data_IF_418573532544
#
_entry.id   IF_418573532544
#
_cell.length_a   1.000
_cell.length_b   1.000
_cell.length_c   1.000
_cell.angle_alpha   90.00
_cell.angle_beta   90.00
_cell.angle_gamma   90.00
#
_symmetry.space_group_name_H-M   'P 1'
#
loop_
_entity.id
_entity.type
_entity.pdbx_description
1 polymer ?
#
# COMPACT_ATOMS: atom_id res chain seq x y z
N UNK A 1 31.83 11.53 -13.68
CA UNK A 1 30.63 11.55 -12.86
C UNK A 1 29.48 11.12 -13.01
N UNK A 2 29.20 10.73 -12.21
CA UNK A 2 27.20 10.32 -12.86
C UNK A 2 26.82 10.88 -12.73
N UNK A 3 25.66 11.37 -13.96
CA UNK A 3 24.53 12.05 -14.14
C UNK A 3 23.35 11.83 -13.59
N UNK A 4 22.23 12.60 -12.65
CA UNK A 4 21.29 12.15 -11.87
C UNK A 4 20.35 12.19 -13.13
N UNK A 5 20.39 13.05 -14.26
CA UNK A 5 19.33 12.97 -15.19
C UNK A 5 19.22 11.19 -15.53
N UNK A 6 20.77 11.28 -15.80
CA UNK A 6 20.36 9.81 -16.69
C UNK A 6 20.35 8.81 -15.26
N UNK A 7 20.59 8.99 -14.25
CA UNK A 7 20.32 7.86 -13.59
C UNK A 7 18.48 7.92 -13.77
N UNK A 8 17.93 8.98 -13.46
CA UNK A 8 16.35 8.99 -13.67
C UNK A 8 15.80 8.17 -15.01
N UNK A 9 16.82 7.65 -15.90
CA UNK A 9 16.68 7.37 -17.19
C UNK A 9 16.56 5.69 -17.13
N UNK A 10 17.50 5.29 -16.17
CA UNK A 10 18.14 3.78 -15.79
C UNK A 10 17.04 3.61 -15.03
N UNK A 11 16.14 3.87 -13.61
CA UNK A 11 15.48 3.56 -13.05
C UNK A 11 14.49 3.45 -13.80
N UNK A 12 13.77 4.35 -14.81
CA UNK A 12 12.56 4.12 -15.59
C UNK A 12 12.64 2.70 -16.73
N UNK A 13 13.72 2.71 -16.98
CA UNK A 13 14.25 1.30 -17.69
C UNK A 13 14.14 0.39 -17.13
N UNK A 14 14.38 -0.18 -15.98
CA UNK A 14 14.29 -0.76 -15.28
C UNK A 14 12.80 -1.28 -14.58
N UNK A 15 12.10 -0.54 -14.08
CA UNK A 15 10.42 -0.51 -13.93
C UNK A 15 9.94 -0.87 -14.95
N UNK A 16 10.01 -0.58 -16.36
CA UNK A 16 9.49 -1.04 -17.44
C UNK A 16 9.93 -2.21 -18.24
N UNK A 17 11.10 -2.36 -18.20
CA UNK A 17 11.92 -3.62 -18.42
C UNK A 17 11.86 -3.17 -20.29
N UNK A 18 12.16 -2.14 -20.61
CA UNK A 18 11.94 -2.03 -22.08
C UNK A 18 12.23 -0.60 -22.55
N UNK A 19 13.22 -0.17 -23.56
CA UNK A 19 13.55 0.91 -23.60
C UNK A 19 12.49 2.05 -24.41
N UNK A 20 11.86 1.30 -25.22
CA UNK A 20 10.43 2.41 -25.63
C UNK A 20 9.16 2.41 -24.82
N UNK A 21 9.37 1.55 -23.58
CA UNK A 21 8.40 2.03 -22.65
C UNK A 21 8.78 3.14 -21.67
N UNK A 22 9.84 2.97 -21.45
CA UNK A 22 10.60 4.36 -20.74
C UNK A 22 10.53 5.58 -21.71
N UNK A 23 10.47 5.39 -22.67
CA UNK A 23 10.71 6.68 -23.91
C UNK A 23 9.85 7.49 -23.47
N UNK A 24 8.57 6.29 -23.86
CA UNK A 24 7.33 7.09 -23.72
C UNK A 24 6.55 7.49 -22.15
N UNK A 25 7.22 7.01 -20.91
CA UNK A 25 6.88 7.63 -19.57
C UNK A 25 7.90 8.59 -19.79
N UNK A 26 9.26 8.89 -20.01
CA UNK A 26 9.65 9.82 -20.38
C UNK A 26 9.54 10.93 -21.39
N UNK A 27 8.45 11.03 -22.17
CA UNK A 27 8.49 11.79 -23.09
C UNK A 27 10.11 12.11 -23.98
N UNK A 28 10.19 11.05 -24.31
CA UNK A 28 11.69 10.88 -24.99
C UNK A 28 11.89 10.00 -26.29
N UNK A 29 12.62 10.39 -26.88
CA UNK A 29 12.88 8.75 -28.15
C UNK A 29 13.17 7.73 -27.55
N UNK A 30 12.95 6.75 -28.36
CA UNK A 30 13.95 5.27 -27.64
C UNK A 30 15.19 5.37 -27.97
N UNK A 31 15.64 6.27 -29.13
CA UNK A 31 17.56 6.46 -29.13
C UNK A 31 18.10 7.04 -28.38
N UNK A 32 17.01 8.21 -27.85
CA UNK A 32 17.60 9.39 -26.75
C UNK A 32 17.70 8.46 -25.55
N UNK A 33 16.90 7.90 -25.37
CA UNK A 33 16.75 6.94 -24.25
C UNK A 33 17.83 5.33 -23.71
N UNK A 34 18.21 5.29 -25.13
CA UNK A 34 19.27 4.07 -25.48
C UNK A 34 20.84 4.80 -25.56
N UNK A 35 21.01 6.14 -25.90
CA UNK A 35 22.29 7.05 -25.52
C UNK A 35 22.48 7.47 -24.31
N UNK A 36 21.31 7.73 -23.48
CA UNK A 36 21.57 8.24 -22.18
C UNK A 36 21.99 7.05 -21.31
N UNK A 37 21.36 6.02 -21.55
CA UNK A 37 21.99 4.73 -20.69
C UNK A 37 23.53 4.11 -20.93
N UNK A 38 24.10 4.32 -22.54
CA UNK A 38 25.20 4.11 -22.60
C UNK A 38 25.97 5.51 -22.44
N UNK A 39 25.96 6.19 -22.12
CA UNK A 39 26.50 7.40 -21.66
C UNK A 39 26.69 7.30 -20.13
N UNK A 40 25.88 6.81 -19.49
CA UNK A 40 25.94 5.61 -18.05
C UNK A 40 26.49 5.24 -17.97
N UNK A 41 26.71 4.43 -18.44
CA UNK A 41 27.47 3.46 -18.74
C UNK A 41 28.84 3.18 -19.08
N UNK A 42 29.39 4.20 -19.62
CA UNK A 42 30.55 4.58 -19.76
C UNK A 42 30.94 5.36 -19.05
N UNK A 43 30.11 6.42 -18.10
CA UNK A 43 30.52 7.19 -16.81
C UNK A 43 30.60 5.96 -15.34
N UNK A 44 29.94 4.89 -15.49
CA UNK A 44 29.96 3.91 -14.47
C UNK A 44 31.22 3.06 -14.38
N UNK A 45 31.68 3.22 -16.00
CA UNK A 45 32.91 2.18 -16.14
C UNK A 45 32.16 0.86 -16.71
N UNK A 46 31.17 0.14 -16.74
CA UNK A 46 30.93 -1.16 -16.38
C UNK A 46 29.56 -1.02 -17.12
N UNK A 47 28.90 -2.25 -17.73
CA UNK A 47 27.15 -2.07 -18.34
C UNK A 47 26.49 -2.35 -17.23
N UNK A 48 25.29 -1.70 -17.40
CA UNK A 48 24.09 -1.94 -16.37
C UNK A 48 23.06 -2.18 -16.76
N UNK A 49 22.91 -2.69 -18.18
CA UNK A 49 21.74 -3.24 -18.83
C UNK A 49 22.38 -4.05 -19.73
N UNK A 50 21.67 -5.31 -19.48
CA UNK A 50 21.79 -6.61 -20.98
C UNK A 50 20.01 -6.76 -21.98
N UNK A 51 20.51 -6.62 -23.47
CA UNK A 51 19.71 -6.68 -23.92
C UNK A 51 19.24 -8.16 -23.93
N UNK A 52 18.19 -9.00 -23.99
CA UNK A 52 17.49 -10.20 -24.44
C UNK A 52 16.37 -10.00 -25.76
N UNK A 53 16.20 -11.38 -26.23
CA UNK A 53 14.62 -11.35 -26.86
C UNK A 53 13.46 -10.84 -25.86
N UNK A 54 13.45 -11.18 -24.88
CA UNK A 54 12.41 -10.89 -23.81
C UNK A 54 12.50 -9.17 -23.26
N UNK A 55 13.76 -8.52 -23.88
CA UNK A 55 13.25 -7.58 -22.84
C UNK A 55 14.88 -6.51 -22.68
N UNK A 56 14.68 -5.82 -21.87
CA UNK A 56 16.16 -5.29 -21.30
C UNK A 56 15.96 -5.90 -19.65
N UNK A 57 17.31 -6.11 -18.74
CA UNK A 57 17.73 -6.64 -17.62
C UNK A 57 19.01 -6.36 -17.32
N UNK A 58 18.55 -5.53 -16.08
CA UNK A 58 19.84 -5.20 -14.97
C UNK A 58 20.49 -6.33 -14.65
N UNK A 59 21.90 -5.46 -14.96
CA UNK A 59 23.31 -6.55 -14.51
C UNK A 59 23.37 -5.86 -13.12
N UNK A 60 24.09 -6.53 -12.11
CA UNK A 60 24.49 -6.41 -10.84
C UNK A 60 24.78 -5.32 -10.55
N UNK A 61 25.49 -4.61 -11.31
CA UNK A 61 25.93 -3.03 -11.26
C UNK A 61 25.14 -2.44 -11.44
N UNK A 62 23.76 -2.62 -12.33
CA UNK A 62 22.65 -1.98 -12.76
C UNK A 62 21.73 -1.90 -11.48
N UNK A 63 21.87 -3.06 -10.71
CA UNK A 63 20.63 -3.12 -9.51
C UNK A 63 21.26 -1.94 -8.45
N UNK A 64 22.52 -2.46 -8.62
CA UNK A 64 22.97 -1.52 -7.07
C UNK A 64 22.93 0.06 -7.66
N UNK A 65 23.05 0.60 -8.85
CA UNK A 65 23.34 1.50 -9.05
C UNK A 65 21.60 2.59 -9.72
N UNK A 66 20.59 1.50 -9.52
CA UNK A 66 19.00 1.75 -9.87
C UNK A 66 18.55 2.07 -8.05
N UNK A 67 19.05 0.94 -7.10
CA UNK A 67 18.98 1.28 -5.35
C UNK A 67 19.64 3.20 -5.13
N UNK A 68 21.27 3.07 -5.61
CA UNK A 68 21.90 4.60 -5.29
C UNK A 68 20.84 5.34 -5.65
N UNK A 69 20.53 5.22 -6.93
CA UNK A 69 19.59 6.44 -8.15
C UNK A 69 18.40 6.83 -7.29
N UNK A 70 17.59 5.73 -6.59
CA UNK A 70 16.30 5.80 -5.63
C UNK A 70 16.50 6.58 -4.62
N UNK A 71 17.48 6.49 -3.90
CA UNK A 71 18.19 7.57 -2.81
C UNK A 71 18.58 8.72 -2.96
N UNK A 72 19.16 9.14 -3.92
CA UNK A 72 19.61 10.27 -4.82
C UNK A 72 18.63 11.26 -4.89
N UNK A 73 17.55 10.60 -6.07
CA UNK A 73 16.36 11.15 -6.31
C UNK A 73 15.17 12.10 -5.80
N UNK A 74 15.33 10.77 -4.50
CA UNK A 74 13.81 11.29 -3.14
C UNK A 74 14.78 12.54 -2.69
N UNK A 75 15.80 12.18 -2.24
CA UNK A 75 16.79 13.15 -1.83
C UNK A 75 16.80 14.63 -2.76
N UNK A 76 16.99 14.59 -4.13
CA UNK A 76 16.89 15.94 -4.49
C UNK A 76 15.31 16.25 -4.45
N UNK A 77 14.10 15.98 -4.79
CA UNK A 77 13.03 15.82 -4.16
C UNK A 77 12.58 16.56 -2.71
N UNK A 78 13.58 16.41 -1.81
CA UNK A 78 13.37 16.92 -1.16
C UNK A 78 14.02 18.07 -0.91
N UNK A 79 15.41 18.53 -0.93
CA UNK A 79 15.68 19.86 -1.34
C UNK A 79 15.02 20.91 -2.09
N UNK A 80 14.27 20.40 -3.30
CA UNK A 80 13.50 21.25 -4.35
C UNK A 80 12.30 21.65 -3.02
N UNK A 81 11.78 20.54 -2.56
CA UNK A 81 10.44 20.87 -1.56
C UNK A 81 10.83 22.27 -0.19
N UNK A 82 12.52 21.33 0.09
CA UNK A 82 12.33 22.57 1.29
C UNK A 82 12.90 23.67 0.51
N UNK A 83 13.70 24.04 -0.63
CA UNK A 83 13.73 25.21 -0.87
C UNK A 83 12.44 26.26 -1.24
N UNK A 84 11.12 25.42 -1.89
CA UNK A 84 9.63 26.11 -2.15
C UNK A 84 9.78 26.31 -0.84
N UNK A 85 9.30 25.96 0.20
CA UNK A 85 9.09 25.89 1.55
C UNK A 85 9.91 26.69 2.01
N UNK A 86 10.94 27.34 2.27
CA UNK A 86 12.03 28.93 2.07
C UNK A 86 11.38 29.78 1.27
N UNK A 87 11.32 29.51 0.07
CA UNK A 87 10.96 30.84 -1.12
C UNK A 87 9.30 31.21 -0.21
N UNK A 88 8.97 30.85 0.78
CA UNK A 88 7.60 31.63 0.90
C UNK A 88 6.33 31.11 0.07
N UNK A 89 6.52 30.39 -0.90
CA UNK A 89 5.51 29.09 -1.61
C UNK A 89 5.17 28.58 -0.95
N UNK A 90 3.57 29.30 -0.24
CA UNK A 90 2.89 28.71 0.80
C UNK A 90 2.10 27.31 0.21
N UNK A 91 2.69 26.92 -0.81
CA UNK A 91 1.60 25.30 -1.59
C UNK A 91 2.93 25.01 -1.70
N UNK A 92 3.42 23.57 -0.96
CA UNK A 92 4.04 23.00 -1.21
C UNK A 92 2.55 21.74 -1.43
N UNK A 93 3.63 20.32 -2.68
CA UNK A 93 2.87 19.18 -3.39
C UNK A 93 3.26 18.20 -1.90
N UNK A 94 2.10 17.07 -1.74
CA UNK A 94 2.35 16.44 -1.15
C UNK A 94 1.70 15.36 -1.37
N UNK A 95 2.42 13.65 -1.78
CA UNK A 95 1.84 12.80 -2.69
C UNK A 95 1.76 11.86 -1.84
N UNK A 96 0.48 11.14 -1.81
CA UNK A 96 0.16 10.13 -1.25
C UNK A 96 -0.36 8.72 -1.72
N UNK A 97 -0.12 7.63 -1.19
CA UNK A 97 -0.41 6.44 -1.96
C UNK A 97 -1.31 5.28 -0.53
N UNK A 98 -2.04 4.60 -0.73
CA UNK A 98 -2.88 3.74 -0.04
C UNK A 98 -3.52 2.56 -0.76
N UNK A 99 -4.10 1.95 0.21
CA UNK A 99 -4.45 0.56 -0.28
C UNK A 99 -5.95 0.91 -0.39
N UNK A 100 -6.65 -0.08 -0.88
CA UNK A 100 -7.97 0.15 -1.46
C UNK A 100 -8.45 0.33 -0.28
N UNK A 101 -9.27 -0.15 0.83
CA UNK A 101 -10.23 -0.13 1.84
C UNK A 101 -9.87 1.30 2.78
N UNK A 102 -8.39 1.36 3.15
CA UNK A 102 -7.90 2.77 3.61
C UNK A 102 -8.59 4.11 3.06
N UNK A 103 -8.18 3.65 0.95
CA UNK A 103 -8.69 4.59 0.41
C UNK A 103 -10.10 5.05 0.44
N UNK A 104 -10.72 3.62 0.64
CA UNK A 104 -12.05 4.40 1.45
C UNK A 104 -12.79 4.80 2.46
N UNK A 105 -11.72 4.99 3.32
CA UNK A 105 -12.03 5.49 4.98
C UNK A 105 -11.62 6.21 5.08
N UNK A 106 -10.11 5.82 5.84
CA UNK A 106 -9.31 6.86 6.68
C UNK A 106 -8.68 8.20 5.64
N UNK A 107 -8.47 7.89 4.14
CA UNK A 107 -7.96 9.02 3.63
C UNK A 107 -9.18 10.02 3.05
N UNK A 108 -10.00 9.72 2.79
CA UNK A 108 -11.04 11.03 2.32
C UNK A 108 -11.28 11.79 3.11
N UNK A 109 -11.42 11.32 4.88
CA UNK A 109 -11.39 12.24 5.97
C UNK A 109 -10.36 12.99 6.11
N UNK A 110 -9.26 12.48 6.21
CA UNK A 110 -7.59 12.98 6.20
C UNK A 110 -7.53 13.90 5.33
N UNK A 111 -7.73 13.90 4.26
CA UNK A 111 -7.42 14.73 3.16
C UNK A 111 -8.75 15.70 3.24
N UNK A 112 -9.78 15.86 3.57
CA UNK A 112 -10.75 16.94 3.67
C UNK A 112 -10.02 17.87 4.80
N UNK A 113 -9.93 16.86 6.02
CA UNK A 113 -9.10 17.82 7.50
C UNK A 113 -7.87 18.72 6.88
N UNK A 114 -6.95 18.23 6.18
CA UNK A 114 -6.25 18.41 5.67
C UNK A 114 -6.24 19.40 4.93
N UNK A 115 -6.78 19.91 3.81
CA UNK A 115 -7.57 20.96 3.04
C UNK A 115 -8.02 21.76 3.23
N UNK A 116 -9.09 21.30 4.56
CA UNK A 116 -9.33 22.63 5.34
C UNK A 116 -8.14 23.23 6.18
N UNK A 117 -7.30 22.80 6.59
CA UNK A 117 -6.34 23.52 7.53
C UNK A 117 -4.85 24.01 6.44
N UNK A 118 -4.65 23.42 5.17
CA UNK A 118 -3.34 23.72 4.34
C UNK A 118 -4.50 23.66 3.12
N UNK A 119 -4.98 24.93 2.93
CA UNK A 119 -5.84 25.08 1.38
C UNK A 119 -4.57 25.44 -0.10
N UNK A 120 -3.26 25.91 0.16
CA UNK A 120 -2.47 26.03 -0.50
C UNK A 120 -1.52 24.50 -0.77
N UNK A 121 -1.55 23.69 -0.24
CA UNK A 121 -0.72 22.58 -0.40
C UNK A 121 -1.64 21.47 -1.64
N UNK A 122 -0.83 21.45 -2.36
CA UNK A 122 -1.40 20.24 -3.72
C UNK A 122 -1.46 18.91 -3.04
N UNK A 123 -2.38 18.19 -3.38
CA UNK A 123 -2.83 16.75 -2.72
C UNK A 123 -2.65 16.00 -3.66
N UNK A 124 -2.38 15.36 -4.21
CA UNK A 124 -2.50 13.63 -4.97
C UNK A 124 -2.41 12.75 -4.06
N UNK A 125 -3.78 11.59 -4.77
CA UNK A 125 -3.87 10.55 -4.06
C UNK A 125 -3.43 9.30 -4.94
N UNK A 126 -3.18 8.59 -4.90
CA UNK A 126 -2.54 7.14 -5.63
C UNK A 126 -3.17 6.00 -5.03
N UNK A 127 -4.06 5.49 -5.81
CA UNK A 127 -3.95 3.78 -5.25
C UNK A 127 -3.24 2.94 -5.27
N UNK A 128 -2.18 2.38 -4.40
CA UNK A 128 -1.80 1.51 -4.58
C UNK A 128 -1.78 0.04 -3.23
N UNK A 129 -1.07 -1.13 -3.44
CA UNK A 129 -1.45 -2.14 -2.41
C UNK A 129 0.01 -1.87 -1.27
N UNK A 130 0.12 -2.58 -0.25
CA UNK A 130 1.29 -2.09 0.45
C UNK A 130 2.94 -2.05 -0.04
N UNK A 131 2.91 -2.95 -0.63
CA UNK A 131 4.84 -3.70 -1.23
C UNK A 131 4.90 -2.23 -2.71
N UNK A 132 4.02 -2.17 -3.64
CA UNK A 132 3.93 -0.98 -4.49
C UNK A 132 4.36 0.43 -4.17
N UNK A 133 3.32 0.78 -2.92
CA UNK A 133 3.65 1.64 -2.20
C UNK A 133 4.75 2.33 -1.63
N UNK A 134 5.65 0.92 -0.91
CA UNK A 134 6.63 1.10 -0.01
C UNK A 134 7.62 1.14 -1.47
N UNK A 135 7.08 0.58 -2.56
CA UNK A 135 8.53 0.88 -3.52
C UNK A 135 8.38 2.64 -4.09
N UNK A 136 7.04 2.94 -4.42
CA UNK A 136 6.91 3.97 -4.55
C UNK A 136 7.29 5.22 -3.48
N UNK A 137 7.35 5.35 -2.31
CA UNK A 137 8.00 5.46 -0.98
C UNK A 137 9.51 6.20 -1.72
N UNK A 138 10.35 4.68 -1.16
CA UNK A 138 11.78 4.79 -1.86
C UNK A 138 12.42 5.25 -2.89
N UNK A 139 11.03 5.40 -4.11
CA UNK A 139 11.65 5.87 -5.11
C UNK A 139 11.26 7.37 -5.48
N UNK A 140 10.60 7.86 -4.53
CA UNK A 140 10.47 9.29 -3.70
C UNK A 140 9.30 9.72 -4.63
N UNK A 141 8.24 8.78 -5.29
CA UNK A 141 6.88 9.21 -5.86
C UNK A 141 6.20 9.24 -5.07
N UNK A 142 6.04 8.76 -3.66
CA UNK A 142 5.21 9.38 -2.96
C UNK A 142 5.91 10.08 -1.67
N UNK A 143 5.19 10.75 -0.92
CA UNK A 143 5.64 10.95 0.46
C UNK A 143 5.54 10.57 1.81
N UNK A 144 3.84 10.06 1.84
CA UNK A 144 3.41 9.73 2.60
C UNK A 144 2.72 8.04 2.02
N UNK A 145 2.65 7.06 2.50
CA UNK A 145 1.85 6.14 2.12
C UNK A 145 1.16 5.33 3.39
N UNK A 146 0.14 4.58 3.41
CA UNK A 146 -0.68 3.83 4.40
C UNK A 146 0.17 2.54 3.76
N UNK A 147 0.43 1.98 4.86
CA UNK A 147 1.09 0.72 5.04
C UNK A 147 0.65 -0.44 5.71
N UNK A 148 0.62 -2.02 5.72
CA UNK A 148 -0.02 -3.31 6.43
C UNK A 148 0.67 -4.02 6.66
N UNK A 149 1.01 -4.19 8.05
CA UNK A 149 1.78 -5.55 8.48
C UNK A 149 0.99 -6.41 9.22
N UNK A 150 1.41 -7.92 8.63
CA UNK A 150 0.75 -8.76 9.71
C UNK A 150 1.29 -9.13 11.26
N UNK A 151 1.92 -8.31 11.70
CA UNK A 151 2.36 -8.23 13.00
C UNK A 151 2.20 -6.74 13.50
N UNK A 152 2.05 -6.67 14.91
CA UNK A 152 2.51 -5.11 15.75
C UNK A 152 3.74 -5.05 15.89
N UNK A 153 4.52 -5.13 15.39
CA UNK A 153 6.04 -4.88 15.16
C UNK A 153 6.20 -4.79 13.70
N UNK A 154 6.15 -3.61 13.19
CA UNK A 154 7.01 -3.41 11.35
C UNK A 154 7.91 -4.40 10.88
N UNK A 155 8.41 -4.59 9.91
CA UNK A 155 9.70 -5.03 9.30
C UNK A 155 10.86 -4.16 10.29
N UNK A 156 11.95 -4.70 10.42
CA UNK A 156 12.95 -3.56 10.46
C UNK A 156 13.32 -3.37 9.38
N UNK A 157 13.54 -1.76 8.78
CA UNK A 157 13.62 -1.21 7.57
C UNK A 157 14.65 0.09 7.98
N UNK A 158 16.10 0.37 7.12
CA UNK A 158 16.68 0.86 7.40
C UNK A 158 16.40 2.57 6.88
N UNK A 159 15.09 2.69 5.95
CA UNK A 159 15.19 3.76 4.80
C UNK A 159 13.47 4.07 5.41
N UNK A 160 12.57 3.29 5.82
CA UNK A 160 11.24 3.26 5.94
C UNK A 160 11.43 3.64 7.26
N UNK A 161 10.24 4.82 7.95
CA UNK A 161 9.93 4.59 9.21
C UNK A 161 8.29 4.58 8.97
N UNK A 162 8.04 4.12 10.27
CA UNK A 162 6.53 3.56 10.41
C UNK A 162 6.01 4.55 11.71
N UNK A 163 4.49 5.32 11.37
CA UNK A 163 4.26 5.47 12.89
C UNK A 163 2.71 4.47 12.60
N UNK A 164 2.60 3.91 13.85
CA UNK A 164 1.38 3.22 13.78
C UNK A 164 -0.21 4.48 14.13
N UNK A 165 -1.29 3.93 12.87
CA UNK A 165 -1.88 4.52 13.26
C UNK A 165 -3.44 3.63 14.25
N UNK A 166 -3.70 2.23 13.28
CA UNK A 166 -4.37 1.15 13.83
C UNK A 166 -4.53 -0.21 13.84
N UNK A 167 -5.02 -0.79 14.57
CA UNK A 167 -5.55 -2.21 14.31
C UNK A 167 -6.40 -2.20 13.75
N UNK A 168 -6.60 -2.94 12.87
CA UNK A 168 -7.68 -3.18 12.07
C UNK A 168 -8.12 -5.07 11.96
N UNK A 169 -9.09 -5.73 13.08
CA UNK A 169 -9.36 -6.77 13.07
C UNK A 169 -10.52 -7.21 11.94
N UNK A 170 -9.99 -8.53 11.60
CA UNK A 170 -10.82 -9.09 10.82
C UNK A 170 -11.71 -10.05 11.05
N UNK A 171 -13.39 -9.90 10.30
CA UNK A 171 -14.19 -10.10 10.34
C UNK A 171 -14.92 -11.38 9.43
N UNK A 172 -15.21 -12.04 9.74
CA UNK A 172 -16.35 -13.21 8.76
C UNK A 172 -17.42 -12.85 8.05
N UNK A 173 -17.61 -13.31 6.83
CA UNK A 173 -18.63 -12.48 6.11
C UNK A 173 -19.68 -14.20 5.86
N UNK A 174 -20.55 -14.09 5.98
CA UNK A 174 -21.29 -15.19 5.64
C UNK A 174 -22.86 -14.50 4.59
N UNK A 175 -23.71 -16.29 4.36
CA UNK A 175 -24.86 -15.72 3.80
C UNK A 175 -25.61 -15.70 4.82
N UNK A 176 -26.93 -14.57 4.80
CA UNK A 176 -27.52 -14.48 5.55
C UNK A 176 -28.61 -16.15 6.37
N UNK A 177 -28.20 -16.89 5.56
CA UNK A 177 -29.17 -18.19 5.27
C UNK A 177 -28.07 -19.64 5.91
N UNK A 178 -27.20 -18.91 6.31
CA UNK A 178 -25.79 -19.57 6.85
C UNK A 178 -26.02 -20.86 8.16
N UNK A 179 -25.75 -21.70 8.19
CA UNK A 179 -26.02 -22.21 9.54
C UNK A 179 -25.70 -21.78 10.56
N UNK A 180 -24.10 -21.19 9.92
CA UNK A 180 -23.51 -20.32 11.43
C UNK A 180 -23.64 -18.62 11.60
N UNK A 181 -24.52 -18.18 10.97
CA UNK A 181 -25.16 -16.74 10.85
C UNK A 181 -25.73 -16.59 11.75
N UNK A 182 -26.16 -17.26 13.10
CA UNK A 182 -27.09 -16.88 14.38
C UNK A 182 -26.27 -16.52 15.25
N UNK A 183 -24.78 -17.14 15.27
CA UNK A 183 -23.81 -16.99 16.25
C UNK A 183 -23.25 -15.83 16.36
N UNK A 184 -22.82 -15.00 17.13
CA UNK A 184 -22.58 -13.58 17.06
C UNK A 184 -20.63 -13.76 17.12
N UNK A 185 -20.43 -14.71 17.74
CA UNK A 185 -19.06 -14.95 17.71
C UNK A 185 -18.72 -16.68 17.20
N UNK A 186 -17.44 -16.73 16.55
CA UNK A 186 -17.10 -17.85 15.74
C UNK A 186 -15.69 -17.99 16.39
N UNK A 187 -15.39 -19.60 16.09
CA UNK A 187 -14.10 -19.51 16.06
C UNK A 187 -13.81 -20.32 14.84
N UNK A 188 -12.75 -20.04 14.02
CA UNK A 188 -12.46 -20.01 13.20
C UNK A 188 -12.16 -21.87 12.40
N UNK A 189 -12.24 -22.80 13.14
CA UNK A 189 -12.53 -24.59 13.48
C UNK A 189 -13.72 -24.84 13.06
N UNK A 190 -14.95 -24.25 13.03
CA UNK A 190 -16.14 -24.34 13.00
C UNK A 190 -16.41 -23.71 11.21
N UNK A 191 -15.30 -23.37 10.50
CA UNK A 191 -15.66 -23.20 9.06
C UNK A 191 -14.08 -23.46 8.39
N UNK A 192 -13.87 -24.95 8.93
CA UNK A 192 -12.67 -25.88 8.52
C UNK A 192 -13.23 -26.50 7.27
N UNK A 193 -14.72 -26.31 6.78
CA UNK A 193 -14.86 -27.20 5.58
C UNK A 193 -15.92 -26.68 4.54
N UNK A 194 -15.89 -24.97 4.98
CA UNK A 194 -16.58 -24.46 4.22
C UNK A 194 -15.22 -23.75 2.68
N UNK A 195 -16.14 -23.42 1.82
CA UNK A 195 -15.05 -22.65 0.98
C UNK A 195 -15.16 -21.45 0.83
N UNK A 196 -13.81 -20.91 0.19
CA UNK A 196 -13.61 -19.63 0.96
C UNK A 196 -13.06 -18.54 -0.60
N UNK A 197 -13.47 -17.74 -0.30
CA UNK A 197 -13.01 -16.49 -1.19
C UNK A 197 -11.92 -15.25 -0.78
N UNK A 198 -10.83 -15.44 -1.11
CA UNK A 198 -9.74 -14.55 -0.70
C UNK A 198 -9.46 -13.53 -1.53
N UNK A 199 -8.40 -12.42 -1.37
CA UNK A 199 -7.87 -11.74 -2.15
C UNK A 199 -6.92 -12.92 -3.16
N UNK A 200 -5.99 -12.01 -4.14
CA UNK A 200 -5.32 -12.89 -4.79
C UNK A 200 -4.03 -13.05 -4.07
N UNK A 201 -3.19 -14.19 -4.53
CA UNK A 201 -1.91 -14.38 -3.71
C UNK A 201 -0.67 -13.39 -3.96
N UNK A 202 0.16 -12.65 -3.28
CA UNK A 202 0.99 -11.95 -3.33
C UNK A 202 0.22 -10.75 -3.35
N UNK A 203 -0.81 -10.15 -3.99
CA UNK A 203 -1.37 -8.70 -3.80
C UNK A 203 -1.41 -7.93 -2.17
N UNK A 204 -2.24 -8.47 -1.14
CA UNK A 204 -2.08 -7.96 -0.35
C UNK A 204 -1.75 -8.91 1.06
N UNK A 205 -1.28 -8.72 2.00
CA UNK A 205 -1.22 -9.46 3.30
C UNK A 205 -2.18 -9.79 3.34
N UNK A 206 -3.43 -9.46 3.95
CA UNK A 206 -4.44 -10.12 4.25
C UNK A 206 -4.97 -11.47 4.12
N UNK A 207 -4.31 -12.10 2.96
CA UNK A 207 -4.05 -13.32 2.36
C UNK A 207 -3.52 -14.25 3.61
N UNK A 208 -2.07 -14.25 3.40
CA UNK A 208 -0.99 -14.70 4.21
C UNK A 208 -1.52 -13.79 5.87
N UNK A 209 -2.39 -13.10 6.79
CA UNK A 209 -3.23 -13.40 7.52
C UNK A 209 -4.26 -14.45 7.80
N UNK A 210 -4.77 -14.61 7.00
CA UNK A 210 -5.84 -15.10 6.82
C UNK A 210 -5.37 -16.90 6.39
N UNK A 211 -4.57 -17.31 5.53
CA UNK A 211 -3.78 -18.78 5.68
C UNK A 211 -3.06 -18.94 6.46
N UNK A 212 -2.39 -18.09 7.57
CA UNK A 212 -1.67 -18.59 8.73
C UNK A 212 -2.78 -18.33 10.13
N UNK A 213 -4.26 -17.69 9.92
CA UNK A 213 -5.06 -18.48 10.91
C UNK A 213 -5.76 -19.62 10.82
N UNK A 214 -5.66 -20.25 9.56
CA UNK A 214 -6.45 -21.44 9.40
C UNK A 214 -5.29 -22.00 9.64
N UNK A 215 -4.37 -22.50 9.25
CA UNK A 215 -3.36 -23.53 9.89
C UNK A 215 -3.18 -23.23 11.46
N UNK A 216 -3.56 -21.93 11.91
CA UNK A 216 -3.23 -21.85 14.10
C UNK A 216 -4.29 -22.45 14.41
N UNK A 217 -5.76 -22.67 13.21
CA UNK A 217 -6.70 -23.28 13.72
C UNK A 217 -6.68 -24.93 13.44
N UNK A 218 -5.35 -25.61 12.80
CA UNK A 218 -5.64 -26.71 12.21
C UNK A 218 -6.34 -27.50 10.99
N UNK A 219 -6.12 -26.21 9.94
CA UNK A 219 -6.98 -26.99 9.20
C UNK A 219 -6.64 -25.59 7.49
N UNK A 220 -6.51 -26.68 6.44
CA UNK A 220 -5.69 -26.07 5.04
C UNK A 220 -7.24 -25.32 4.57
N UNK A 221 -7.68 -23.81 4.29
CA UNK A 221 -8.76 -23.39 3.40
C UNK A 221 -9.08 -24.07 2.43
N UNK A 222 -10.30 -24.51 1.72
CA UNK A 222 -10.86 -24.84 0.36
C UNK A 222 -10.96 -23.62 -0.25
N UNK A 223 -10.04 -23.21 -1.04
CA UNK A 223 -9.87 -21.59 -1.78
C UNK A 223 -11.08 -21.87 -2.85
N UNK A 224 -12.23 -21.40 -3.18
CA UNK A 224 -12.87 -21.34 -4.98
C UNK A 224 -12.56 -20.29 -5.58
N UNK A 225 -12.61 -19.19 -5.55
CA UNK A 225 -12.60 -17.73 -5.74
C UNK A 225 -11.44 -16.77 -5.25
N UNK A 226 -11.33 -15.85 -5.98
CA UNK A 226 -10.14 -14.96 -5.81
C UNK A 226 -10.60 -13.26 -6.22
N UNK A 227 -10.56 -12.62 -5.59
CA UNK A 227 -11.04 -11.39 -5.87
C UNK A 227 -10.52 -9.78 -4.52
N UNK A 228 -10.02 -9.44 -5.37
CA UNK A 228 -8.99 -8.06 -4.78
C UNK A 228 -10.04 -7.12 -4.47
N UNK A 229 -11.47 -6.73 -4.85
CA UNK A 229 -12.62 -6.11 -4.44
C UNK A 229 -13.73 -6.71 -3.68
N UNK A 230 -13.62 -5.94 -2.23
CA UNK A 230 -14.33 -6.72 -1.31
C UNK A 230 -15.80 -6.09 -1.55
N UNK A 231 -16.17 -5.28 -2.56
CA UNK A 231 -17.73 -5.37 -3.25
C UNK A 231 -17.91 -6.67 -4.00
N UNK A 232 -17.48 -6.84 -5.22
CA UNK A 232 -17.42 -8.27 -5.36
C UNK A 232 -17.13 -9.72 -4.73
N UNK A 233 -16.46 -9.72 -3.45
CA UNK A 233 -16.17 -10.55 -2.58
C UNK A 233 -17.75 -10.79 -1.53
N UNK A 234 -18.09 -9.60 -0.78
CA UNK A 234 -19.43 -9.78 -0.24
C UNK A 234 -20.75 -10.13 -1.09
N UNK A 235 -20.59 -10.13 -2.57
CA UNK A 235 -21.47 -10.27 -3.33
C UNK A 235 -21.25 -12.06 -3.71
N UNK A 236 -20.25 -12.47 -4.11
CA UNK A 236 -20.10 -14.20 -4.01
C UNK A 236 -20.25 -14.37 -2.79
N UNK A 237 -20.18 -14.21 -1.60
CA UNK A 237 -20.30 -14.76 -0.30
C UNK A 237 -21.93 -14.62 -0.30
N UNK A 238 -22.57 -13.83 -0.48
CA UNK A 238 -24.28 -13.43 -0.85
C UNK A 238 -24.83 -14.70 -1.71
N UNK A 239 -24.46 -14.76 -2.83
CA UNK A 239 -24.46 -15.92 -3.62
C UNK A 239 -24.21 -17.10 -3.09
N UNK A 240 -24.10 -17.54 -2.36
CA UNK A 240 -23.44 -18.47 -1.38
C UNK A 240 -22.62 -19.65 -1.77
N UNK A 241 -21.45 -18.30 -2.63
CA UNK A 241 -20.04 -19.38 -3.16
C UNK A 241 -19.08 -19.80 -1.95
N UNK A 242 -19.33 -19.15 -0.67
CA UNK A 242 -17.96 -19.41 0.53
C UNK A 242 -18.22 -18.46 1.50
N UNK A 243 -17.49 -18.43 2.23
CA UNK A 243 -16.79 -17.80 3.46
C UNK A 243 -16.16 -16.61 2.97
N UNK A 244 -15.73 -15.69 3.35
CA UNK A 244 -14.61 -14.51 3.30
C UNK A 244 -14.25 -13.90 4.65
N UNK A 245 -12.88 -13.43 4.69
CA UNK A 245 -12.30 -12.97 6.32
C UNK A 245 -12.33 -11.27 5.59
N UNK A 246 -13.52 -10.52 6.18
CA UNK A 246 -13.07 -9.15 5.66
C UNK A 246 -12.63 -7.88 6.69
N UNK A 247 -11.61 -7.06 6.50
CA UNK A 247 -11.08 -6.03 7.32
C UNK A 247 -12.16 -5.39 7.65
N UNK A 248 -12.27 -4.49 8.76
CA UNK A 248 -13.12 -3.73 9.41
C UNK A 248 -13.32 -2.60 8.77
N UNK A 249 -12.01 -1.81 8.33
CA UNK A 249 -12.06 -0.74 7.22
C UNK A 249 -12.63 -1.17 5.93
N UNK A 250 -12.78 -2.60 5.47
CA UNK A 250 -13.57 -2.48 4.21
C UNK A 250 -15.17 -2.86 4.53
N UNK A 251 -15.78 -3.00 5.77
CA UNK A 251 -17.19 -2.82 6.60
C UNK A 251 -17.83 -1.69 6.42
N UNK A 252 -17.34 -0.59 5.96
CA UNK A 252 -18.14 0.88 5.73
C UNK A 252 -19.29 0.88 5.39
N UNK A 253 -19.59 -0.03 4.48
CA UNK A 253 -20.88 -0.49 3.36
C UNK A 253 -21.10 -2.00 3.10
N UNK A 254 -22.04 -2.60 4.29
CA UNK A 254 -22.20 -3.83 4.54
C UNK A 254 -23.85 -4.42 3.72
N UNK A 255 -23.70 -5.18 2.46
CA UNK A 255 -25.07 -5.88 2.12
C UNK A 255 -26.03 -6.69 3.16
N UNK A 256 -27.09 -6.44 2.58
CA UNK A 256 -28.50 -6.86 3.38
C UNK A 256 -28.53 -8.54 3.28
N UNK A 257 -27.94 -8.87 2.44
CA UNK A 257 -27.82 -10.57 2.24
C UNK A 257 -26.61 -11.21 2.63
N UNK A 258 -26.10 -10.46 3.68
CA UNK A 258 -24.76 -11.22 4.36
C UNK A 258 -24.98 -11.13 5.54
N UNK A 259 -24.24 -11.77 6.26
CA UNK A 259 -23.79 -11.15 7.81
C UNK A 259 -22.40 -11.31 8.40
N UNK A 260 -22.25 -10.45 8.90
CA UNK A 260 -20.90 -10.29 9.19
C UNK A 260 -20.48 -10.79 11.21
N UNK A 261 -19.76 -11.40 11.43
CA UNK A 261 -19.52 -12.35 12.89
C UNK A 261 -17.88 -12.19 13.11
N UNK A 262 -17.72 -12.15 14.49
CA UNK A 262 -16.48 -11.59 15.30
C UNK A 262 -15.74 -13.00 15.20
N UNK A 263 -14.88 -12.86 15.19
CA UNK A 263 -13.79 -14.35 15.58
C UNK A 263 -13.27 -14.65 16.84
N UNK A 264 -14.08 -13.99 18.00
CA UNK A 264 -13.58 -13.98 19.01
C UNK A 264 -12.94 -13.44 19.66
N UNK A 265 -12.63 -13.16 21.05
CA UNK A 265 -11.61 -12.57 21.48
C UNK A 265 -10.60 -12.18 21.28
N UNK A 266 -9.78 -12.69 19.90
CA UNK A 266 -8.67 -12.88 19.44
C UNK A 266 -8.59 -13.16 18.17
N UNK A 267 -9.17 -11.95 16.94
CA UNK A 267 -9.40 -12.31 16.06
C UNK A 267 -8.30 -12.18 15.11
N UNK A 268 -7.68 -12.29 14.10
CA UNK A 268 -6.93 -12.17 12.99
C UNK A 268 -6.87 -10.52 13.23
N UNK A 269 -5.86 -9.74 13.30
CA UNK A 269 -5.63 -8.14 12.86
C UNK A 269 -4.42 -8.04 12.15
N UNK A 270 -4.99 -6.83 11.29
CA UNK A 270 -3.73 -6.56 10.34
C UNK A 270 -3.64 -4.86 10.86
N UNK A 271 -2.36 -4.53 11.13
CA UNK A 271 -1.97 -3.12 11.48
C UNK A 271 -1.57 -2.30 10.75
N UNK A 272 -2.02 -1.32 10.64
CA UNK A 272 -2.15 -0.20 9.69
C UNK A 272 -0.95 0.76 10.41
N UNK A 273 -0.13 1.64 9.36
CA UNK A 273 1.20 2.11 9.64
C UNK A 273 0.78 3.79 8.42
N UNK A 274 0.93 4.41 8.66
CA UNK A 274 1.53 5.66 7.91
C UNK A 274 3.18 5.60 7.68
N UNK A 275 3.68 5.71 6.78
CA UNK A 275 5.49 5.30 6.25
C UNK A 275 5.86 6.57 5.29
N UNK A 276 6.77 6.92 6.25
CA UNK A 276 7.38 7.65 5.01
C UNK A 276 8.74 7.38 5.10
N UNK A 277 9.71 8.02 4.27
CA UNK A 277 11.27 8.19 4.44
C UNK A 277 12.17 8.62 5.61
N UNK A 278 12.79 7.37 6.17
CA UNK A 278 13.78 8.05 7.56
C UNK A 278 14.88 9.13 7.00
N UNK A 279 15.42 9.71 7.91
CA UNK A 279 16.23 10.63 7.57
C UNK A 279 16.21 11.73 6.49
N UNK A 280 14.94 11.54 5.96
CA UNK A 280 14.15 12.76 4.51
C UNK A 280 14.05 13.94 5.34
N UNK A 281 14.06 15.17 4.77
CA UNK A 281 13.85 16.34 5.08
C UNK A 281 11.76 15.85 5.61
N UNK A 282 11.43 15.87 6.58
CA UNK A 282 10.12 16.17 7.23
C UNK A 282 9.44 17.50 6.77
N UNK A 283 8.69 18.08 5.51
CA UNK A 283 8.00 19.06 5.64
C UNK A 283 7.13 19.32 6.44
N UNK A 284 6.77 20.74 6.50
CA UNK A 284 5.86 21.24 7.48
C UNK A 284 4.43 19.95 6.84
N UNK A 285 4.40 20.36 5.59
CA UNK A 285 3.04 19.54 5.20
C UNK A 285 2.70 17.77 5.06
N UNK A 286 4.06 17.57 5.18
CA UNK A 286 4.24 16.05 5.68
C UNK A 286 4.15 15.79 7.22
N UNK A 287 4.60 16.19 7.94
CA UNK A 287 4.49 16.36 9.66
C UNK A 287 2.44 16.59 10.09
N UNK A 288 2.47 17.51 9.38
CA UNK A 288 0.64 17.96 9.67
C UNK A 288 -0.03 16.70 8.90
N UNK A 289 0.46 16.22 7.61
CA UNK A 289 -0.85 14.75 7.43
C UNK A 289 -0.69 14.03 7.92
N UNK A 290 0.84 13.47 9.06
CA UNK A 290 1.03 12.48 9.57
C UNK A 290 -0.11 12.76 10.94
N UNK A 291 -0.23 13.75 11.59
CA UNK A 291 -1.04 14.31 12.66
C UNK A 291 -2.28 14.15 12.43
N UNK A 292 -2.99 14.27 11.36
CA UNK A 292 -4.19 14.47 10.64
C UNK A 292 -4.50 12.75 10.55
N UNK A 293 -3.46 12.21 10.00
CA UNK A 293 -3.74 10.56 9.89
C UNK A 293 -3.95 9.94 11.48
N UNK A 294 -3.34 10.50 11.82
CA UNK A 294 -3.06 9.92 13.01
C UNK A 294 -4.58 10.16 14.15
N UNK A 295 -5.04 11.37 13.85
CA UNK A 295 -6.70 11.79 14.45
C UNK A 295 -7.27 11.19 13.88
N UNK A 296 -7.95 11.11 12.56
CA UNK A 296 -8.40 10.30 11.89
C UNK A 296 -8.49 8.67 12.46
N UNK A 297 -7.55 8.06 12.30
CA UNK A 297 -7.63 6.58 12.73
C UNK A 297 -7.74 6.56 14.22
N UNK A 298 -7.34 7.35 15.36
CA UNK A 298 -7.96 7.40 16.31
C UNK A 298 -9.49 7.95 16.35
N UNK A 299 -10.18 8.57 15.51
CA UNK A 299 -11.48 8.50 15.95
C UNK A 299 -12.29 7.47 15.19
N UNK A 300 -11.78 7.07 14.30
CA UNK A 300 -12.14 6.00 13.54
C UNK A 300 -12.53 4.20 14.47
N UNK A 301 -11.00 3.96 14.98
CA UNK A 301 -10.92 3.09 16.26
C UNK A 301 -12.28 3.20 17.04
N UNK A 302 -12.48 5.02 17.52
CA UNK A 302 -13.44 4.90 19.08
C UNK A 302 -14.46 4.36 18.31
N UNK A 303 -15.15 5.04 17.21
CA UNK A 303 -16.03 5.30 16.82
C UNK A 303 -16.75 3.20 16.57
N UNK A 304 -15.85 2.85 16.13
CA UNK A 304 -15.61 1.00 15.64
C UNK A 304 -16.08 0.27 16.87
N UNK A 305 -15.29 0.81 18.01
CA UNK A 305 -15.47 0.43 19.60
C UNK A 305 -16.96 0.92 20.19
N UNK A 306 -17.47 2.20 19.99
CA UNK A 306 -18.81 2.56 20.55
C UNK A 306 -19.68 1.72 19.73
N UNK A 307 -19.57 1.19 18.34
CA UNK A 307 -20.89 0.63 18.04
C UNK A 307 -20.87 -1.22 18.11
N UNK A 308 -19.38 -1.49 18.39
CA UNK A 308 -19.17 -3.26 18.86
C UNK A 308 -19.96 -3.24 19.95
N UNK A 309 -19.80 -2.19 20.95
CA UNK A 309 -20.64 -1.98 22.48
C UNK A 309 -21.89 -1.91 22.50
N UNK A 310 -22.35 -1.60 21.64
CA UNK A 310 -24.20 -1.24 21.18
C UNK A 310 -24.87 -2.58 20.21
N UNK A 311 -23.97 -3.53 19.86
CA UNK A 311 -24.35 -4.54 19.01
C UNK A 311 -23.99 -6.03 19.78
#
# INVERSE_FOLDING_TARGET
>A
MLDVRRMRVLREVARRGSFSAAADALAYTQSAVSQQIAALEREAGTRLVERNARGVRLTDAGRALVEHAEAILARLADAEAELEAIAGLRGGRLRLAAFPSAGATIMPEAIARFRGRHPAVELTLEPAEPEPSIAKLRAGEADVVLDITTGFRPPQDDVVERMHLLDDPMYVALPVGHALAHKRNLKLEELADESWILGTAGSCPDVSIFLRSCQLAGFEPNVTFNSDDYFAIQGFVAAGMGASLIPDLALISVRDDIVIRSLGKRPPVRVLWAATLKDSYCSPARQAMLEVLAEVAAEFAENRRALALAS
#
